data_IF_763930667794
#
_entry.id   IF_763930667794
#
_cell.length_a   1.000
_cell.length_b   1.000
_cell.length_c   1.000
_cell.angle_alpha   90.00
_cell.angle_beta   90.00
_cell.angle_gamma   90.00
#
_symmetry.space_group_name_H-M   'P 1'
#
loop_
_entity.id
_entity.type
_entity.pdbx_description
1 polymer ?
#
# COMPACT_ATOMS: atom_id res chain seq x y z
N UNK A 1 2.55 2.39 -12.05
CA UNK A 1 1.43 2.20 -11.83
C UNK A 1 1.35 2.69 -10.14
N UNK A 2 0.88 4.05 -10.01
CA UNK A 2 0.91 4.56 -8.49
C UNK A 2 -0.29 3.95 -7.85
N UNK A 3 -0.18 3.54 -6.75
CA UNK A 3 -0.94 2.29 -5.99
C UNK A 3 -1.80 3.98 -4.94
N UNK A 4 -2.93 3.93 -4.87
CA UNK A 4 -3.60 4.76 -4.01
C UNK A 4 -5.06 4.03 -3.58
N UNK A 5 -4.94 4.62 -2.27
CA UNK A 5 -6.26 4.43 -1.09
C UNK A 5 -7.19 5.40 -1.08
N UNK A 6 -8.56 5.33 -1.27
CA UNK A 6 -9.76 6.44 -1.44
C UNK A 6 -11.09 5.80 -0.61
N UNK A 7 -10.76 6.28 0.36
CA UNK A 7 -11.25 5.93 1.03
C UNK A 7 -11.62 4.23 1.59
N UNK A 8 -12.80 3.55 1.01
CA UNK A 8 -12.99 1.89 0.90
C UNK A 8 -12.35 1.14 -0.19
N UNK A 9 -12.09 2.01 -1.08
CA UNK A 9 -11.71 2.13 -2.47
C UNK A 9 -9.99 1.55 -2.67
N UNK A 10 -9.61 0.64 -2.63
CA UNK A 10 -7.93 0.45 -2.66
C UNK A 10 -7.37 -0.16 -4.57
N UNK A 11 -6.40 0.22 -5.02
CA UNK A 11 -5.78 0.18 -6.14
C UNK A 11 -4.78 0.46 -7.01
N UNK A 12 -4.72 0.18 -8.37
CA UNK A 12 -3.76 0.94 -8.89
C UNK A 12 -4.11 1.95 -10.26
N UNK A 13 -3.51 3.23 -9.85
CA UNK A 13 -4.41 3.86 -10.96
C UNK A 13 -3.30 3.78 -12.28
N UNK A 14 -5.02 3.35 -13.10
CA UNK A 14 -4.67 3.01 -14.62
C UNK A 14 -4.64 4.18 -15.32
N UNK A 15 -5.77 5.36 -15.31
CA UNK A 15 -5.39 6.42 -15.84
C UNK A 15 -6.00 7.73 -14.95
N UNK A 16 -5.50 8.82 -15.47
CA UNK A 16 -5.67 9.80 -14.94
C UNK A 16 -6.25 10.92 -16.42
N UNK A 17 -7.40 11.23 -15.82
CA UNK A 17 -8.51 12.28 -16.83
C UNK A 17 -8.69 13.01 -16.15
N UNK A 18 -9.11 14.57 -16.87
CA UNK A 18 -9.13 15.58 -16.28
C UNK A 18 -10.10 15.82 -15.50
N UNK A 19 -11.52 15.38 -15.05
CA UNK A 19 -12.44 15.06 -14.48
C UNK A 19 -12.59 13.91 -13.10
N UNK A 20 -12.13 12.83 -13.94
CA UNK A 20 -11.71 11.40 -13.21
C UNK A 20 -11.12 10.75 -13.34
N UNK A 21 -10.48 9.65 -12.15
CA UNK A 21 -9.09 9.12 -12.06
C UNK A 21 -9.85 7.68 -12.31
N UNK A 22 -9.18 6.61 -13.47
CA UNK A 22 -9.62 5.40 -13.09
C UNK A 22 -8.59 4.59 -12.00
N UNK A 23 -9.67 3.70 -11.45
CA UNK A 23 -8.51 3.36 -10.25
C UNK A 23 -9.32 1.63 -10.39
N UNK A 24 -7.93 0.67 -11.03
CA UNK A 24 -8.32 -0.74 -10.54
C UNK A 24 -8.04 -1.32 -9.94
N UNK A 25 -8.92 -2.11 -8.74
CA UNK A 25 -9.29 -2.73 -7.79
C UNK A 25 -7.96 -4.04 -7.92
N UNK A 26 -7.41 -4.94 -6.98
CA UNK A 26 -7.16 -6.33 -7.23
C UNK A 26 -8.20 -7.12 -7.82
N UNK A 27 -9.39 -6.81 -7.04
CA UNK A 27 -10.86 -7.80 -7.37
C UNK A 27 -10.85 -7.47 -9.23
N UNK A 28 -10.23 -6.54 -10.15
CA UNK A 28 -10.22 -6.47 -11.55
C UNK A 28 -11.35 -5.56 -11.46
N UNK A 29 -11.70 -5.05 -10.71
CA UNK A 29 -13.09 -3.82 -10.96
C UNK A 29 -12.56 -2.35 -11.24
N UNK A 30 -12.85 -1.86 -12.16
CA UNK A 30 -12.31 -0.07 -12.26
C UNK A 30 -13.45 0.33 -11.68
N UNK A 31 -12.76 1.57 -11.20
CA UNK A 31 -13.38 2.62 -10.22
C UNK A 31 -13.19 3.75 -10.66
N UNK A 32 -14.37 4.68 -11.42
CA UNK A 32 -14.03 6.29 -11.79
C UNK A 32 -14.71 6.93 -10.60
N UNK A 33 -13.07 7.83 -10.06
CA UNK A 33 -12.89 8.59 -8.79
C UNK A 33 -13.01 9.76 -9.68
N UNK A 34 -14.15 11.00 -8.96
CA UNK A 34 -14.29 12.34 -9.65
C UNK A 34 -12.73 13.10 -8.55
N UNK A 35 -12.41 14.07 -9.58
CA UNK A 35 -10.88 14.56 -8.76
C UNK A 35 -11.43 15.53 -7.94
N UNK A 36 -11.96 16.13 -7.56
CA UNK A 36 -13.00 16.62 -6.23
C UNK A 36 -13.28 15.73 -5.13
N UNK A 37 -13.57 14.66 -5.58
CA UNK A 37 -13.35 13.63 -3.86
C UNK A 37 -11.85 13.57 -3.79
N UNK A 38 -10.74 13.30 -4.25
CA UNK A 38 -9.80 13.19 -4.24
C UNK A 38 -8.80 14.46 -3.39
N UNK A 39 -9.74 15.48 -3.60
CA UNK A 39 -9.44 17.22 -3.01
C UNK A 39 -9.80 16.98 -1.86
N UNK A 40 -11.00 16.12 -1.71
CA UNK A 40 -11.54 16.76 -0.14
C UNK A 40 -11.52 15.39 0.53
N UNK A 41 -11.00 14.29 0.31
CA UNK A 41 -10.64 13.21 1.05
C UNK A 41 -9.39 13.41 1.23
N UNK A 42 -9.22 11.91 2.16
CA UNK A 42 -7.92 11.33 2.39
C UNK A 42 -7.22 10.52 1.89
N UNK A 43 -5.89 11.46 1.03
CA UNK A 43 -5.84 9.53 -0.12
C UNK A 43 -4.41 9.51 0.19
N UNK A 44 -4.68 8.07 0.64
CA UNK A 44 -3.16 7.30 1.08
C UNK A 44 -2.85 6.86 -0.31
N UNK A 45 -1.38 8.00 -0.54
CA UNK A 45 -0.76 7.09 -1.96
C UNK A 45 0.37 6.36 -1.62
N UNK A 46 0.31 5.10 -1.55
CA UNK A 46 1.09 4.08 -1.55
C UNK A 46 2.54 3.87 -2.09
N UNK A 47 2.79 4.63 -3.33
CA UNK A 47 3.91 5.02 -4.40
C UNK A 47 3.99 5.90 -3.83
N UNK A 48 3.76 7.01 -3.63
CA UNK A 48 4.28 8.09 -3.66
C UNK A 48 6.21 8.60 -3.07
N UNK A 49 6.37 7.81 -1.88
CA UNK A 49 7.71 8.30 -1.44
C UNK A 49 8.90 6.80 -1.66
N UNK A 50 8.30 5.63 -2.18
CA UNK A 50 9.23 4.59 -2.43
C UNK A 50 8.04 3.27 -3.11
N UNK A 51 8.71 2.92 -4.04
CA UNK A 51 8.33 1.99 -4.45
C UNK A 51 8.47 0.43 -3.44
N UNK A 52 9.59 0.58 -2.51
CA UNK A 52 9.89 -0.28 -1.32
C UNK A 52 8.39 -0.86 -0.19
N UNK A 53 7.76 -1.55 -0.39
CA UNK A 53 6.32 -1.78 0.36
C UNK A 53 7.09 -2.14 1.88
N UNK A 54 6.88 -1.68 2.73
CA UNK A 54 7.27 -1.86 4.08
C UNK A 54 6.22 -3.29 4.79
N UNK A 55 6.49 -4.20 5.15
CA UNK A 55 6.09 -5.15 5.26
C UNK A 55 6.81 -5.43 7.00
N UNK A 56 5.44 -5.09 7.73
CA UNK A 56 5.43 -6.02 9.28
C UNK A 56 5.78 -7.55 9.58
N UNK A 57 6.93 -8.48 9.68
CA UNK A 57 7.03 -9.98 9.78
C UNK A 57 7.11 -10.08 11.40
N UNK A 58 5.64 -10.27 12.45
CA UNK A 58 5.87 -10.77 13.60
C UNK A 58 6.75 -12.16 13.45
N UNK A 59 7.88 -11.78 14.28
CA UNK A 59 8.74 -13.29 14.55
C UNK A 59 9.07 -14.03 16.13
N UNK A 60 8.05 -14.33 16.56
CA UNK A 60 8.21 -15.09 17.91
C UNK A 60 9.51 -15.80 17.85
N UNK A 61 10.09 -15.74 19.42
CA UNK A 61 11.67 -17.20 19.60
C UNK A 61 10.90 -17.53 20.77
N UNK A 62 11.24 -18.44 21.50
CA UNK A 62 10.59 -19.15 22.94
C UNK A 62 12.00 -18.55 23.64
N UNK A 63 11.44 -18.39 24.94
CA UNK A 63 11.97 -17.67 25.91
C UNK A 63 13.39 -18.33 26.16
N UNK A 64 13.68 -19.60 25.84
CA UNK A 64 14.97 -20.28 26.01
C UNK A 64 15.52 -19.57 25.08
N UNK A 65 15.69 -19.38 23.82
CA UNK A 65 16.24 -19.28 22.95
C UNK A 65 17.35 -17.88 22.31
N UNK A 66 18.35 -17.61 22.39
CA UNK A 66 19.16 -17.13 22.28
C UNK A 66 18.80 -15.43 21.19
N UNK A 67 18.64 -14.25 21.87
CA UNK A 67 17.78 -13.34 21.18
C UNK A 67 18.88 -13.48 19.79
N UNK A 68 20.16 -13.03 20.63
CA UNK A 68 21.45 -12.47 19.64
C UNK A 68 21.55 -13.35 18.26
N UNK A 69 21.44 -14.34 18.50
CA UNK A 69 21.51 -15.49 17.35
C UNK A 69 20.40 -15.50 16.52
N UNK A 70 18.92 -15.49 17.05
CA UNK A 70 18.10 -14.95 16.72
C UNK A 70 17.88 -13.96 15.64
N UNK A 71 18.32 -12.74 16.38
CA UNK A 71 18.67 -11.15 15.70
C UNK A 71 19.90 -11.83 14.10
N UNK A 72 20.53 -12.21 14.58
CA UNK A 72 21.61 -12.88 13.21
C UNK A 72 21.48 -13.32 12.29
N UNK A 73 20.64 -14.53 13.02
CA UNK A 73 20.09 -15.03 11.41
C UNK A 73 18.87 -14.10 10.58
N UNK A 74 18.05 -13.23 11.26
CA UNK A 74 16.90 -12.27 10.46
C UNK A 74 17.93 -11.24 9.68
N UNK A 75 19.32 -10.90 9.83
CA UNK A 75 19.41 -10.04 9.77
C UNK A 75 20.51 -10.51 7.82
N UNK A 76 21.22 -11.53 7.96
CA UNK A 76 21.52 -12.31 7.03
C UNK A 76 20.38 -12.97 5.98
#
# INVERSE_FOLDING_TARGET
GDVIAVGDSFGWVSKIGVRAVSVVTRDGKEHLIPNEILMTQEVENWSYSDRNVRIHIPVAIAYDSDVDLAQALMLR
#
